data_IF_377557360302
#
_entry.id   IF_377557360302
#
_cell.length_a   1.000
_cell.length_b   1.000
_cell.length_c   1.000
_cell.angle_alpha   90.00
_cell.angle_beta   90.00
_cell.angle_gamma   90.00
#
_symmetry.space_group_name_H-M   'P 1'
#
loop_
_entity.id
_entity.type
_entity.pdbx_description
1 polymer ?
#
# COMPACT_ATOMS: atom_id res chain seq x y z
N UNK A 1 -31.18 -50.10 -14.76
CA UNK A 1 -30.59 -49.43 -13.12
C UNK A 1 -29.36 -48.56 -13.39
N UNK A 2 -28.39 -49.71 -14.56
CA UNK A 2 -26.89 -49.17 -14.12
C UNK A 2 -26.91 -48.49 -14.81
N UNK A 3 -27.83 -47.91 -16.34
CA UNK A 3 -27.47 -46.89 -17.28
C UNK A 3 -27.75 -45.78 -16.01
N UNK A 4 -28.95 -45.92 -15.18
CA UNK A 4 -29.38 -44.41 -14.27
C UNK A 4 -28.34 -44.07 -13.42
N UNK A 5 -27.57 -44.64 -12.79
CA UNK A 5 -26.44 -44.71 -12.22
C UNK A 5 -25.05 -44.24 -12.92
N UNK A 6 -24.35 -44.77 -14.10
CA UNK A 6 -24.24 -43.94 -14.91
C UNK A 6 -24.11 -43.27 -15.52
N UNK A 7 -25.41 -42.48 -16.01
CA UNK A 7 -25.60 -41.11 -16.40
C UNK A 7 -25.85 -40.19 -15.03
N UNK A 8 -26.06 -40.72 -13.83
CA UNK A 8 -25.67 -39.74 -12.72
C UNK A 8 -24.37 -39.21 -11.99
N UNK A 9 -23.46 -40.16 -12.28
CA UNK A 9 -22.13 -40.20 -11.79
C UNK A 9 -21.32 -39.20 -12.70
N UNK A 10 -21.87 -39.08 -14.10
CA UNK A 10 -21.02 -38.22 -15.57
C UNK A 10 -21.49 -36.82 -15.04
N UNK A 11 -22.62 -36.84 -14.59
CA UNK A 11 -23.38 -35.34 -13.93
C UNK A 11 -22.84 -34.87 -12.77
N UNK A 12 -22.48 -35.48 -12.10
CA UNK A 12 -21.56 -35.39 -10.85
C UNK A 12 -20.44 -34.67 -11.38
N UNK A 13 -19.87 -35.76 -11.97
CA UNK A 13 -18.18 -35.32 -12.19
C UNK A 13 -17.89 -33.49 -12.99
N UNK A 14 -19.28 -33.99 -13.85
CA UNK A 14 -19.26 -32.90 -14.61
C UNK A 14 -19.49 -31.51 -13.89
N UNK A 15 -20.37 -31.65 -12.76
CA UNK A 15 -20.60 -30.41 -11.90
C UNK A 15 -19.40 -30.25 -10.88
N UNK A 16 -18.85 -31.34 -10.24
CA UNK A 16 -17.52 -31.24 -9.78
C UNK A 16 -15.87 -30.21 -10.43
N UNK A 17 -16.16 -30.75 -11.69
CA UNK A 17 -15.13 -29.71 -12.76
C UNK A 17 -16.01 -28.34 -12.85
N UNK A 18 -16.96 -28.45 -13.03
CA UNK A 18 -17.62 -26.80 -13.08
C UNK A 18 -17.55 -25.98 -11.97
N UNK A 19 -17.33 -26.30 -10.59
CA UNK A 19 -17.15 -25.59 -9.70
C UNK A 19 -15.95 -25.61 -9.16
N UNK A 20 -15.08 -26.29 -9.63
CA UNK A 20 -13.74 -25.86 -9.63
C UNK A 20 -12.97 -24.56 -10.10
N UNK A 21 -13.75 -24.80 -11.54
CA UNK A 21 -13.35 -23.70 -12.48
C UNK A 21 -13.67 -22.52 -12.29
N UNK A 22 -15.00 -22.58 -11.49
CA UNK A 22 -15.84 -21.07 -11.54
C UNK A 22 -15.16 -20.59 -9.60
N UNK A 23 -14.88 -21.55 -9.29
CA UNK A 23 -13.97 -20.85 -8.06
C UNK A 23 -13.09 -20.54 -8.00
N UNK A 24 -11.92 -20.98 -9.38
CA UNK A 24 -10.91 -20.18 -9.45
C UNK A 24 -10.80 -18.59 -10.15
N UNK A 25 -12.15 -18.52 -10.82
CA UNK A 25 -12.77 -17.28 -11.44
C UNK A 25 -12.78 -16.31 -9.79
N UNK A 26 -13.96 -16.86 -9.20
CA UNK A 26 -14.14 -15.87 -8.28
C UNK A 26 -13.21 -15.80 -7.36
N UNK A 27 -11.97 -16.24 -6.88
CA UNK A 27 -10.90 -16.40 -6.25
C UNK A 27 -9.81 -15.00 -7.27
N UNK A 28 -9.77 -15.38 -8.24
CA UNK A 28 -9.24 -14.06 -8.76
C UNK A 28 -10.03 -13.00 -9.12
N UNK A 29 -10.85 -12.85 -9.11
CA UNK A 29 -11.91 -11.62 -8.90
C UNK A 29 -11.84 -10.53 -7.21
N UNK A 30 -12.00 -11.93 -6.47
CA UNK A 30 -11.72 -11.52 -5.34
C UNK A 30 -10.21 -10.76 -5.09
N UNK A 31 -9.15 -11.40 -5.23
CA UNK A 31 -7.82 -10.95 -5.14
C UNK A 31 -7.64 -9.72 -6.12
N UNK A 32 -8.23 -9.64 -7.51
CA UNK A 32 -7.88 -8.18 -8.05
C UNK A 32 -8.57 -7.29 -6.85
N UNK A 33 -9.72 -7.42 -6.57
CA UNK A 33 -10.26 -6.60 -5.73
C UNK A 33 -8.96 -6.01 -4.36
N UNK A 34 -9.26 -7.08 -3.68
CA UNK A 34 -8.08 -6.87 -2.44
C UNK A 34 -6.76 -6.15 -3.12
N UNK A 35 -6.32 -6.68 -4.13
CA UNK A 35 -4.74 -5.88 -4.96
C UNK A 35 -4.94 -4.44 -4.89
N UNK A 36 -6.34 -4.37 -5.83
CA UNK A 36 -6.94 -3.03 -5.48
C UNK A 36 -6.92 -1.66 -4.75
N UNK A 37 -7.68 -2.20 -3.88
CA UNK A 37 -7.62 -1.69 -2.30
C UNK A 37 -6.32 -1.42 -1.68
N UNK A 38 -4.71 -2.61 -1.62
CA UNK A 38 -3.63 -2.11 -1.00
C UNK A 38 -2.60 -1.18 -2.01
N UNK A 39 -3.32 -1.29 -3.53
CA UNK A 39 -2.25 -0.44 -3.88
C UNK A 39 -3.04 1.06 -3.77
N UNK A 40 -4.47 1.60 -3.44
CA UNK A 40 -5.15 2.75 -3.22
C UNK A 40 -4.82 2.99 -1.63
N UNK A 41 -4.93 2.43 -0.27
CA UNK A 41 -4.45 2.47 0.50
C UNK A 41 -2.91 2.94 0.57
N UNK A 42 -1.82 2.25 -0.10
CA UNK A 42 -0.46 2.62 -0.67
C UNK A 42 -0.34 3.84 -0.62
N UNK A 43 -1.07 4.58 -2.07
CA UNK A 43 -0.92 5.69 -2.83
C UNK A 43 -0.94 6.75 -1.66
N UNK A 44 -2.30 6.76 -1.32
CA UNK A 44 -2.81 7.29 0.13
C UNK A 44 -1.76 7.44 0.99
N UNK A 45 -1.09 6.44 1.40
CA UNK A 45 0.30 6.91 2.14
C UNK A 45 1.18 7.47 1.97
N UNK A 46 1.48 6.95 0.67
CA UNK A 46 2.64 7.84 0.12
C UNK A 46 2.20 9.31 0.02
N UNK A 47 0.95 9.69 -0.46
CA UNK A 47 0.66 10.22 -0.23
C UNK A 47 0.98 11.92 1.09
N UNK A 48 0.05 11.15 2.00
CA UNK A 48 0.47 11.45 3.29
C UNK A 48 1.81 12.06 3.74
N UNK A 49 2.84 11.17 3.00
CA UNK A 49 4.43 10.80 3.62
C UNK A 49 4.97 11.85 2.25
N UNK A 50 4.74 11.76 1.15
CA UNK A 50 4.94 13.04 0.44
C UNK A 50 5.32 14.31 0.89
N UNK A 51 6.63 14.80 1.84
CA UNK A 51 6.62 16.54 1.14
C UNK A 51 7.26 17.08 0.57
N UNK A 52 6.86 18.01 -0.25
CA UNK A 52 7.00 18.61 -1.19
C UNK A 52 8.56 19.09 -1.36
N UNK A 53 9.37 19.27 -2.34
CA UNK A 53 10.59 19.61 -2.40
C UNK A 53 10.52 21.15 -1.68
N UNK A 54 9.40 21.93 -2.03
CA UNK A 54 9.57 22.91 -1.62
C UNK A 54 9.36 23.16 0.53
N UNK A 55 8.49 22.06 0.64
CA UNK A 55 8.20 22.29 2.10
C UNK A 55 9.49 21.85 2.97
N UNK A 56 10.49 21.00 2.13
CA UNK A 56 11.50 20.27 3.01
C UNK A 56 12.36 21.22 3.03
N UNK A 57 12.47 22.24 1.96
CA UNK A 57 13.57 23.51 1.51
C UNK A 57 13.44 24.53 2.48
N UNK A 58 11.98 24.83 3.07
CA UNK A 58 11.63 25.95 3.99
C UNK A 58 11.40 25.41 5.45
N UNK A 59 11.33 23.91 5.45
CA UNK A 59 11.99 23.48 6.76
C UNK A 59 13.69 23.80 7.08
N UNK A 60 14.31 23.23 6.00
CA UNK A 60 15.86 23.01 6.45
C UNK A 60 16.73 24.59 5.99
N UNK A 61 15.98 25.49 5.56
CA UNK A 61 16.35 27.11 5.70
C UNK A 61 15.94 27.33 7.19
N UNK A 62 14.84 26.98 7.88
CA UNK A 62 13.92 27.47 9.14
C UNK A 62 15.13 27.12 10.09
N UNK A 63 15.62 25.76 9.84
CA UNK A 63 16.58 24.95 11.10
C UNK A 63 18.35 25.73 10.67
N UNK A 64 18.88 25.66 9.56
CA UNK A 64 20.08 26.56 9.52
C UNK A 64 20.00 28.07 9.81
N UNK A 65 18.55 28.79 9.81
CA UNK A 65 18.28 30.19 10.39
C UNK A 65 18.44 30.12 12.19
N UNK A 66 17.93 29.17 12.60
CA UNK A 66 17.75 28.92 14.09
C UNK A 66 19.58 28.29 14.15
N UNK A 67 20.06 27.55 13.66
CA UNK A 67 21.56 27.20 14.02
C UNK A 67 22.69 28.45 13.92
N UNK A 68 22.90 29.62 13.17
CA UNK A 68 23.23 30.59 13.23
C UNK A 68 23.30 31.88 14.25
N UNK A 69 21.57 31.57 14.72
CA UNK A 69 21.32 32.31 15.44
C UNK A 69 22.13 31.81 16.90
N UNK A 70 22.23 30.51 16.77
CA UNK A 70 22.75 30.00 18.04
C UNK A 70 24.67 29.85 18.04
N UNK A 71 24.64 30.26 16.95
CA UNK A 71 26.40 30.28 16.56
C UNK A 71 26.37 31.79 16.87
N UNK A 72 25.72 33.18 16.89
CA UNK A 72 25.88 33.89 16.85
C UNK A 72 26.01 34.62 18.23
N UNK A 73 25.03 33.74 19.10
CA UNK A 73 24.99 33.74 20.59
C UNK A 73 26.22 32.95 21.51
N UNK A 74 26.81 31.89 20.54
CA UNK A 74 27.66 30.97 21.33
C UNK A 74 29.38 32.31 20.72
N UNK A 75 29.37 32.85 19.83
CA UNK A 75 30.46 33.51 19.62
C UNK A 75 30.16 34.84 20.54
N UNK A 76 29.28 35.44 21.11
CA UNK A 76 28.59 36.70 21.80
C UNK A 76 29.15 36.65 23.18
N UNK A 77 28.76 35.24 23.89
CA UNK A 77 29.53 34.55 24.92
C UNK A 77 31.21 34.37 24.93
N UNK A 78 31.77 34.04 23.32
CA UNK A 78 33.33 33.48 23.94
C UNK A 78 33.77 35.19 23.81
N UNK A 79 33.30 35.96 23.53
CA UNK A 79 33.86 37.33 23.12
C UNK A 79 33.75 38.17 24.59
N UNK A 80 33.49 37.53 25.28
CA UNK A 80 33.12 38.48 27.18
C UNK A 80 34.36 38.70 27.65
N UNK A 81 35.39 39.08 27.99
CA UNK A 81 36.51 39.00 29.13
C UNK A 81 36.14 38.49 30.30
#
# INVERSE_FOLDING_TARGET
MIIQIAGGGVITLLGFLLSRTYGRIDQAHKDLGTVRKEMTELALQVAKEYIRRDDFQAVTDAIFKKLDRIEDKLDAKVDKP
#
